data_IF_743476495031
#
_entry.id   IF_743476495031
#
_cell.length_a   1.000
_cell.length_b   1.000
_cell.length_c   1.000
_cell.angle_alpha   90.00
_cell.angle_beta   90.00
_cell.angle_gamma   90.00
#
_symmetry.space_group_name_H-M   'P 1'
#
loop_
_entity.id
_entity.type
_entity.pdbx_description
1 polymer ?
#
# COMPACT_ATOMS: atom_id res chain seq x y z
N UNK A 1 9.65 6.47 13.67
CA UNK A 1 8.23 6.29 14.21
C UNK A 1 8.00 5.25 13.31
N UNK A 2 7.01 3.96 13.67
CA UNK A 2 7.31 3.12 11.87
C UNK A 2 6.15 3.43 11.29
N UNK A 3 6.11 3.51 10.27
CA UNK A 3 4.55 3.78 9.38
C UNK A 3 4.47 2.53 8.09
N UNK A 4 3.30 2.21 8.30
CA UNK A 4 2.87 1.33 6.82
C UNK A 4 2.07 2.05 5.65
N UNK A 5 2.97 2.11 4.69
CA UNK A 5 2.04 2.46 3.44
C UNK A 5 1.38 1.40 2.41
N UNK A 6 0.33 1.38 2.50
CA UNK A 6 -0.33 0.33 1.51
C UNK A 6 -1.22 0.91 0.32
N UNK A 7 -0.90 0.59 -0.64
CA UNK A 7 -1.76 0.82 -2.19
C UNK A 7 -2.92 -0.23 -2.27
N UNK A 8 -4.11 0.77 -2.34
CA UNK A 8 -5.36 0.62 -1.50
C UNK A 8 -6.17 0.14 -3.38
N UNK A 9 -6.86 -0.68 -3.49
CA UNK A 9 -7.67 -1.29 -4.36
C UNK A 9 -8.28 -2.83 -4.76
N UNK A 10 -9.26 -2.83 -5.71
CA UNK A 10 -10.19 -4.25 -5.77
C UNK A 10 -9.00 -5.15 -5.99
N UNK A 11 -9.34 -6.58 -6.60
CA UNK A 11 -8.75 -7.48 -7.25
C UNK A 11 -8.32 -7.20 -8.91
N UNK A 12 -7.45 -7.49 -9.50
CA UNK A 12 -7.35 -6.91 -10.34
C UNK A 12 -6.82 -5.36 -10.73
N UNK A 13 -6.52 -4.25 -9.98
CA UNK A 13 -6.09 -2.98 -10.13
C UNK A 13 -5.15 -2.83 -10.12
N UNK A 14 -3.83 -3.88 -10.83
CA UNK A 14 -2.82 -3.61 -10.88
C UNK A 14 -2.23 -3.49 -9.35
N UNK A 15 -2.04 -3.95 -7.86
CA UNK A 15 -1.93 -3.36 -7.30
C UNK A 15 -0.43 -3.65 -7.45
N UNK A 16 0.04 -5.05 -7.50
CA UNK A 16 1.34 -5.39 -6.95
C UNK A 16 2.24 -5.15 -8.21
N UNK A 17 1.28 -4.97 -9.50
CA UNK A 17 2.08 -4.34 -10.72
C UNK A 17 2.62 -3.09 -10.34
N UNK A 18 2.35 -2.04 -9.83
CA UNK A 18 2.70 -1.05 -9.37
C UNK A 18 3.42 -1.01 -8.29
N UNK A 19 3.59 -1.74 -7.04
CA UNK A 19 4.50 -1.96 -6.06
C UNK A 19 6.14 -2.85 -7.20
N UNK A 20 5.82 -3.45 -8.22
CA UNK A 20 7.05 -3.70 -8.59
C UNK A 20 7.58 -2.63 -9.53
N UNK A 21 6.56 -1.87 -10.11
CA UNK A 21 7.12 -0.48 -10.42
C UNK A 21 8.14 0.22 -9.68
N UNK A 22 7.36 0.48 -8.28
CA UNK A 22 8.06 1.98 -7.63
C UNK A 22 9.39 1.29 -7.17
N UNK A 23 9.41 0.03 -7.18
CA UNK A 23 11.14 -0.84 -6.33
C UNK A 23 12.11 -1.09 -7.99
N UNK A 24 11.29 -1.04 -8.98
CA UNK A 24 12.08 -1.60 -10.26
C UNK A 24 12.21 -3.03 -10.26
N UNK A 25 11.80 -3.71 -9.38
CA UNK A 25 11.96 -4.98 -8.88
C UNK A 25 10.21 -5.93 -9.34
N UNK A 26 10.57 -7.34 -9.68
CA UNK A 26 9.84 -8.57 -9.96
C UNK A 26 10.14 -9.21 -8.64
N UNK A 27 11.03 -9.13 -7.14
CA UNK A 27 11.25 -10.17 -6.29
C UNK A 27 11.48 -9.57 -5.14
N UNK A 28 10.96 -9.82 -4.11
CA UNK A 28 11.19 -8.84 -2.39
C UNK A 28 11.60 -10.15 -1.74
N UNK A 29 13.04 -10.50 -1.45
CA UNK A 29 13.55 -11.53 -0.63
C UNK A 29 13.07 -10.87 0.93
N UNK A 30 12.46 -11.54 2.07
CA UNK A 30 12.33 -11.46 3.28
C UNK A 30 13.14 -10.79 4.05
N UNK A 31 14.41 -10.69 3.46
CA UNK A 31 15.90 -10.66 4.14
C UNK A 31 16.40 -9.45 3.59
N UNK A 32 15.62 -8.85 2.90
CA UNK A 32 16.45 -7.69 2.38
C UNK A 32 15.51 -6.39 2.71
N UNK A 33 15.66 -5.21 3.08
CA UNK A 33 15.14 -4.20 2.82
C UNK A 33 15.04 -3.36 1.28
N UNK A 34 14.07 -3.07 1.31
CA UNK A 34 13.65 -2.29 -0.15
C UNK A 34 13.87 -0.67 -0.08
N UNK A 35 14.32 0.22 -1.48
CA UNK A 35 14.15 1.54 -1.25
C UNK A 35 13.02 1.58 -2.44
N UNK A 36 12.69 2.78 -2.60
CA UNK A 36 11.86 3.04 -3.63
C UNK A 36 12.39 3.83 -4.55
N UNK A 37 12.64 3.12 -5.92
CA UNK A 37 13.28 3.77 -7.46
C UNK A 37 13.10 5.43 -7.55
N UNK A 38 14.34 5.59 -8.30
CA UNK A 38 13.85 7.14 -8.12
C UNK A 38 13.17 8.00 -7.34
N UNK A 39 13.17 7.86 -5.83
CA UNK A 39 13.19 8.55 -4.78
C UNK A 39 14.33 9.62 -4.30
N UNK A 40 13.87 10.49 -3.71
CA UNK A 40 14.69 11.33 -2.74
C UNK A 40 14.52 10.60 -1.21
N UNK A 41 13.73 9.40 -0.70
CA UNK A 41 13.59 8.66 0.26
C UNK A 41 14.58 7.83 1.22
N UNK A 42 15.51 8.04 1.73
CA UNK A 42 16.92 7.36 2.02
C UNK A 42 15.67 6.00 2.87
N UNK A 43 14.92 6.08 3.09
CA UNK A 43 14.17 4.97 4.36
C UNK A 43 14.73 3.49 3.41
N UNK A 44 14.81 2.67 4.03
CA UNK A 44 14.19 0.99 3.75
C UNK A 44 12.74 0.60 3.87
N UNK A 45 12.25 -0.35 3.22
CA UNK A 45 11.11 -0.75 3.50
C UNK A 45 11.10 -2.43 3.10
N UNK A 46 10.22 -2.58 4.67
CA UNK A 46 9.57 -4.11 4.05
C UNK A 46 8.45 -3.98 3.21
N UNK A 47 8.62 -4.82 2.12
CA UNK A 47 8.01 -4.60 0.96
C UNK A 47 7.29 -5.99 0.79
N UNK A 48 5.83 -6.03 0.62
CA UNK A 48 5.10 -7.17 0.74
C UNK A 48 3.98 -6.58 -0.58
N UNK A 49 4.04 -7.55 -1.90
CA UNK A 49 3.52 -6.87 -2.83
C UNK A 49 2.14 -7.49 -3.44
N UNK A 50 1.94 -8.46 -2.53
CA UNK A 50 0.31 -9.19 -2.50
C UNK A 50 -0.52 -8.99 -1.69
N UNK A 51 -1.53 -8.89 -2.20
CA UNK A 51 -2.97 -8.53 -1.52
C UNK A 51 -3.68 -9.43 -0.19
N UNK A 52 -4.62 -9.28 0.38
CA UNK A 52 -5.06 -10.04 1.14
C UNK A 52 -6.39 -10.55 0.04
N UNK A 53 -6.92 -10.29 -1.00
CA UNK A 53 -7.36 -10.72 -2.22
C UNK A 53 -6.78 -11.87 -2.30
N UNK A 54 -5.41 -11.89 -2.62
CA UNK A 54 -4.33 -12.74 -3.35
C UNK A 54 -4.16 -14.43 -2.48
N UNK A 55 -3.87 -13.63 -0.60
CA UNK A 55 -3.62 -14.35 -0.12
C UNK A 55 -4.65 -14.47 1.30
N UNK A 56 -5.54 -14.46 0.86
CA UNK A 56 -6.81 -14.66 2.09
C UNK A 56 -6.50 -14.29 3.66
N UNK A 57 -6.78 -14.98 4.61
CA UNK A 57 -6.53 -15.12 5.68
C UNK A 57 -4.84 -15.30 6.53
N UNK A 58 -3.92 -15.72 4.66
CA UNK A 58 -2.73 -15.85 4.98
C UNK A 58 -1.91 -14.16 5.18
N UNK A 59 -2.46 -13.77 4.28
CA UNK A 59 -1.81 -11.93 4.14
C UNK A 59 -1.20 -11.60 5.48
N UNK A 60 -1.38 -11.48 6.48
CA UNK A 60 -1.32 -10.77 8.00
C UNK A 60 0.25 -11.72 8.32
N UNK A 61 0.07 -13.18 8.76
CA UNK A 61 0.74 -14.14 8.39
C UNK A 61 1.86 -14.18 7.92
N UNK A 62 1.98 -13.51 6.70
CA UNK A 62 3.10 -13.49 5.61
C UNK A 62 3.85 -12.02 6.09
N UNK A 63 2.96 -11.44 6.41
CA UNK A 63 3.44 -9.89 6.84
C UNK A 63 4.07 -9.95 8.58
N UNK A 64 3.65 -10.27 8.78
CA UNK A 64 4.02 -11.04 10.53
C UNK A 64 5.40 -11.54 10.24
N UNK A 65 5.54 -12.80 8.81
CA UNK A 65 7.09 -13.52 9.16
C UNK A 65 7.83 -12.53 8.44
N UNK A 66 7.32 -11.58 7.72
CA UNK A 66 8.52 -10.03 7.62
C UNK A 66 9.11 -9.47 8.53
N UNK A 67 8.08 -9.17 9.30
CA UNK A 67 8.34 -7.95 10.31
C UNK A 67 9.19 -8.61 11.20
N UNK A 68 8.61 -9.99 11.53
CA UNK A 68 10.29 -10.67 12.38
C UNK A 68 11.22 -10.60 12.45
N UNK A 69 11.79 -10.93 10.65
CA UNK A 69 13.04 -10.38 10.59
C UNK A 69 13.93 -9.60 10.60
N UNK A 70 12.83 -7.81 10.97
CA UNK A 70 13.32 -6.58 11.07
C UNK A 70 12.49 -6.67 12.54
N UNK A 71 12.84 -7.58 13.18
CA UNK A 71 12.19 -6.64 14.65
C UNK A 71 13.63 -5.42 14.90
N UNK A 72 14.82 -5.91 15.02
CA UNK A 72 15.43 -5.01 15.51
C UNK A 72 15.47 -3.82 14.85
N UNK A 73 15.30 -3.70 13.77
CA UNK A 73 15.68 -2.30 12.96
C UNK A 73 14.55 -1.25 12.34
N UNK A 74 13.18 -1.91 13.54
CA UNK A 74 12.21 -0.86 13.46
C UNK A 74 11.84 -0.28 11.60
N UNK A 75 11.98 -1.07 10.65
CA UNK A 75 11.83 -0.57 9.83
C UNK A 75 10.33 -0.69 9.24
N UNK A 76 9.93 0.59 8.17
CA UNK A 76 8.68 0.77 7.79
C UNK A 76 8.46 -0.62 6.98
N UNK A 77 6.81 -0.24 6.54
CA UNK A 77 5.95 -1.63 5.43
C UNK A 77 5.70 -0.67 4.37
N UNK A 78 5.36 -1.12 2.96
CA UNK A 78 5.12 -0.47 1.50
C UNK A 78 4.46 -2.45 1.27
N UNK A 79 3.36 -2.31 1.52
CA UNK A 79 2.40 -3.11 1.02
C UNK A 79 0.88 -3.05 0.47
N UNK A 80 0.50 -3.61 0.04
CA UNK A 80 -0.88 -3.58 -0.68
C UNK A 80 -2.21 -4.18 -0.20
N UNK A 81 -3.29 -3.51 0.08
CA UNK A 81 -4.63 -3.94 0.27
C UNK A 81 -5.66 -3.93 -0.44
N UNK A 82 -6.44 -5.05 -0.63
CA UNK A 82 -7.96 -4.70 -1.23
C UNK A 82 -9.40 -4.44 -0.16
N UNK A 83 -9.78 -2.97 -0.44
CA UNK A 83 -10.79 -2.69 0.73
C UNK A 83 -12.10 -4.05 0.94
N UNK A 84 -11.96 -4.89 0.48
CA UNK A 84 -12.94 -5.94 0.65
C UNK A 84 -13.09 -5.87 1.96
N UNK A 85 -14.79 -6.52 2.39
CA UNK A 85 -15.31 -7.08 3.75
C UNK A 85 -15.33 -8.14 3.58
N UNK A 86 -15.46 -8.90 3.12
CA UNK A 86 -15.48 -10.26 3.16
C UNK A 86 -14.73 -11.22 3.83
N UNK A 87 -15.57 -11.89 4.94
CA UNK A 87 -14.83 -12.70 5.56
C UNK A 87 -13.70 -13.44 5.70
N UNK A 88 -13.51 -13.76 4.70
CA UNK A 88 -12.00 -14.58 4.19
C UNK A 88 -10.80 -13.33 4.12
N UNK A 89 -11.01 -12.26 3.35
CA UNK A 89 -9.99 -11.43 3.56
C UNK A 89 -10.47 -9.58 3.49
N UNK A 90 -10.74 -10.06 5.11
CA UNK A 90 -12.02 -8.58 5.50
C UNK A 90 -10.52 -7.62 5.70
N UNK A 91 -10.34 -6.55 5.23
CA UNK A 91 -9.16 -5.32 5.30
C UNK A 91 -9.71 -4.76 6.82
N UNK A 92 -10.64 -4.26 7.20
CA UNK A 92 -10.49 -3.73 8.78
C UNK A 92 -9.47 -5.15 9.59
N UNK A 93 -10.12 -6.26 9.52
CA UNK A 93 -9.67 -7.15 10.54
C UNK A 93 -7.81 -7.31 9.97
N UNK A 94 -7.71 -6.71 9.00
CA UNK A 94 -5.75 -6.27 8.83
C UNK A 94 -5.42 -5.01 9.54
N UNK A 95 -6.31 -4.05 9.13
CA UNK A 95 -5.92 -2.92 9.64
C UNK A 95 -5.77 -3.17 11.32
N UNK A 96 -6.57 -3.68 12.03
CA UNK A 96 -6.75 -4.10 13.81
C UNK A 96 -6.07 -4.77 14.06
N UNK A 97 -5.38 -6.14 12.63
CA UNK A 97 -4.76 -6.92 13.85
C UNK A 97 -3.28 -6.73 14.71
N UNK A 98 -2.77 -7.39 15.58
CA UNK A 98 -2.23 -6.67 17.07
C UNK A 98 -0.68 -7.17 16.33
N UNK A 99 -0.63 -7.81 15.13
CA UNK A 99 0.91 -7.72 14.23
C UNK A 99 1.03 -7.09 13.65
N UNK A 100 0.84 -6.03 13.46
CA UNK A 100 0.87 -4.74 12.90
C UNK A 100 0.59 -3.50 13.86
N UNK A 101 0.41 -3.43 15.17
CA UNK A 101 0.23 -2.68 16.21
C UNK A 101 1.79 -1.77 16.37
N UNK A 102 2.56 -2.32 15.95
CA UNK A 102 4.09 -1.48 16.38
C UNK A 102 4.13 -0.46 15.14
N UNK A 103 3.05 0.08 14.39
CA UNK A 103 3.33 0.88 13.04
C UNK A 103 2.34 1.77 14.26
N UNK A 104 2.85 3.09 13.61
CA UNK A 104 1.76 4.47 14.49
C UNK A 104 1.27 5.09 13.35
N UNK A 105 1.12 4.87 12.12
CA UNK A 105 1.24 5.81 11.21
C UNK A 105 0.58 4.43 10.04
N UNK A 106 -0.89 4.77 9.22
CA UNK A 106 -1.57 4.14 7.97
C UNK A 106 -1.28 4.83 7.24
N UNK A 107 -0.77 4.94 6.00
CA UNK A 107 -0.76 5.67 4.63
C UNK A 107 -1.35 5.25 3.99
N UNK A 108 -2.49 5.48 3.28
CA UNK A 108 -3.77 4.94 2.33
C UNK A 108 -3.27 5.17 1.48
N UNK A 109 -2.92 4.92 -0.14
CA UNK A 109 -2.73 5.19 -1.25
C UNK A 109 -3.68 4.78 -1.97
N UNK A 110 -5.25 5.33 -1.94
CA UNK A 110 -6.28 5.11 -2.47
C UNK A 110 -6.80 5.20 -4.13
N UNK A 111 -6.26 4.01 -5.02
CA UNK A 111 -6.76 4.22 -6.47
C UNK A 111 -7.83 4.57 -6.51
N UNK A 112 -8.04 5.69 -7.30
CA UNK A 112 -9.86 6.02 -7.30
C UNK A 112 -10.00 5.15 -8.53
N UNK A 113 -9.40 4.95 -9.45
CA UNK A 113 -9.93 4.24 -10.76
C UNK A 113 -9.13 2.85 -10.86
N UNK A 114 -9.85 1.40 -11.60
CA UNK A 114 -9.24 0.62 -11.83
C UNK A 114 -8.69 0.95 -13.06
N UNK A 115 -7.75 -0.10 -13.98
CA UNK A 115 -7.54 -0.01 -15.38
C UNK A 115 -8.58 0.86 -16.57
N UNK A 116 -8.33 1.48 -17.33
CA UNK A 116 -9.35 2.20 -18.20
C UNK A 116 -10.38 3.10 -17.93
N UNK A 117 -10.63 3.03 -16.24
CA UNK A 117 -11.27 3.74 -15.78
C UNK A 117 -12.72 2.64 -15.37
N UNK A 118 -12.51 0.93 -15.90
CA UNK A 118 -13.76 -0.09 -16.08
C UNK A 118 -14.11 0.28 -14.66
N UNK A 119 -13.79 1.07 -13.61
CA UNK A 119 -13.91 0.72 -12.34
C UNK A 119 -13.76 2.10 -11.50
N UNK A 120 -14.69 2.83 -10.57
CA UNK A 120 -14.29 3.51 -9.73
C UNK A 120 -14.28 2.74 -7.84
N UNK A 121 -13.55 3.54 -7.82
CA UNK A 121 -13.21 2.96 -5.82
C UNK A 121 -14.35 4.08 -5.10
N UNK A 122 -15.11 3.42 -4.48
CA UNK A 122 -16.11 4.48 -3.27
C UNK A 122 -15.46 4.91 -2.54
N UNK A 123 -14.68 5.70 -2.86
CA UNK A 123 -13.72 6.44 -1.39
C UNK A 123 -14.22 7.05 -0.31
N UNK A 124 -15.17 7.62 0.43
CA UNK A 124 -16.33 7.81 1.00
C UNK A 124 -16.65 6.63 1.66
N UNK A 125 -16.98 5.35 0.82
CA UNK A 125 -17.40 4.34 1.80
C UNK A 125 -16.01 3.58 2.41
N UNK A 126 -14.69 3.42 1.73
CA UNK A 126 -13.55 2.92 2.09
C UNK A 126 -13.21 3.72 3.87
N UNK A 127 -13.13 5.23 3.59
CA UNK A 127 -12.74 5.75 4.66
C UNK A 127 -14.10 5.73 5.94
N UNK A 128 -15.22 5.80 5.49
CA UNK A 128 -16.19 5.26 6.39
C UNK A 128 -15.87 3.91 7.09
N UNK A 129 -15.67 3.37 6.57
CA UNK A 129 -15.45 1.81 7.04
C UNK A 129 -14.58 1.89 8.47
N UNK A 130 -13.26 2.55 7.79
CA UNK A 130 -12.24 2.93 9.01
C UNK A 130 -12.66 3.70 10.41
N UNK A 131 -13.80 4.62 9.70
CA UNK A 131 -13.92 5.33 11.21
C UNK A 131 -13.00 6.85 10.98
N UNK A 132 -13.18 7.52 12.16
CA UNK A 132 -11.86 8.48 12.20
C UNK A 132 -10.95 7.68 13.31
N UNK A 133 -9.68 8.18 12.70
CA UNK A 133 -8.82 6.89 13.20
C UNK A 133 -7.75 8.16 12.25
N UNK A 134 -6.73 8.96 14.02
CA UNK A 134 -5.84 10.15 13.65
C UNK A 134 -4.72 9.39 13.20
N UNK A 135 -4.44 7.88 13.46
CA UNK A 135 -3.38 7.29 12.80
C UNK A 135 -3.30 6.97 11.48
N UNK A 136 -4.50 7.87 10.85
CA UNK A 136 -4.54 7.14 9.08
C UNK A 136 -4.57 7.89 7.84
N UNK A 137 -4.14 8.61 7.16
CA UNK A 137 -3.49 9.05 6.76
C UNK A 137 -3.92 8.55 5.15
N UNK A 138 -5.01 9.54 4.32
CA UNK A 138 -5.53 9.14 2.95
C UNK A 138 -5.29 10.12 1.80
N UNK A 139 -4.52 9.41 0.92
CA UNK A 139 -4.04 9.91 -0.36
C UNK A 139 -4.74 8.92 -1.35
N UNK A 140 -5.25 10.27 -2.31
CA UNK A 140 -6.30 9.40 -3.39
C UNK A 140 -5.99 9.52 -4.68
N UNK A 141 -5.17 8.38 -5.38
CA UNK A 141 -4.27 8.17 -6.41
C UNK A 141 -5.44 8.76 -7.75
N UNK A 142 -5.08 9.51 -8.70
CA UNK A 142 -6.55 10.37 -9.41
C UNK A 142 -5.44 10.31 -10.52
N UNK A 143 -5.22 9.75 -11.98
CA UNK A 143 -4.85 10.15 -13.07
C UNK A 143 -5.56 10.97 -13.88
N UNK A 144 -6.99 11.19 -13.14
CA UNK A 144 -7.48 11.83 -14.21
C UNK A 144 -8.14 11.32 -15.19
N UNK A 145 -9.71 11.57 -16.02
CA UNK A 145 -10.15 11.06 -17.02
C UNK A 145 -10.22 10.94 -18.50
N UNK A 146 -8.80 12.34 -18.73
CA UNK A 146 -8.20 13.04 -19.64
C UNK A 146 -6.60 11.99 -19.45
N UNK A 147 -5.87 11.56 -19.23
CA UNK A 147 -4.93 11.29 -19.18
C UNK A 147 -4.49 10.02 -20.14
N UNK A 148 -3.63 10.14 -20.85
CA UNK A 148 -3.53 9.25 -22.01
C UNK A 148 -3.06 8.06 -21.42
N UNK A 149 -3.64 6.78 -22.13
CA UNK A 149 -3.10 5.82 -22.05
C UNK A 149 -1.66 5.37 -21.58
N UNK A 150 -0.86 5.82 -22.47
CA UNK A 150 0.94 5.75 -21.83
C UNK A 150 1.44 5.99 -20.85
N UNK A 151 0.34 7.04 -20.37
CA UNK A 151 0.93 8.34 -19.49
C UNK A 151 0.24 7.82 -17.44
N UNK A 152 -0.74 7.22 -18.04
CA UNK A 152 -1.80 6.27 -16.92
C UNK A 152 -0.53 5.76 -15.48
N UNK A 153 0.03 4.87 -16.07
CA UNK A 153 1.37 4.46 -15.02
C UNK A 153 2.13 5.19 -14.50
N UNK A 154 2.73 6.08 -14.95
CA UNK A 154 3.70 6.70 -14.64
C UNK A 154 2.95 8.32 -14.22
N UNK A 155 1.67 8.52 -13.94
CA UNK A 155 0.68 9.94 -13.00
C UNK A 155 1.34 8.91 -11.81
N UNK A 156 0.50 7.77 -12.20
CA UNK A 156 -0.12 6.76 -10.98
C UNK A 156 1.33 6.98 -9.94
N UNK A 157 2.22 5.97 -10.29
CA UNK A 157 3.87 6.20 -9.74
C UNK A 157 3.99 7.38 -8.86
N UNK A 158 4.02 8.20 -9.95
CA UNK A 158 4.51 9.87 -9.39
C UNK A 158 3.88 10.24 -8.27
N UNK A 159 2.54 10.02 -8.25
CA UNK A 159 1.45 10.26 -7.20
C UNK A 159 1.74 9.48 -5.75
N UNK A 160 2.24 7.74 -6.14
CA UNK A 160 2.43 6.83 -5.00
C UNK A 160 3.84 7.50 -4.57
N UNK A 161 4.71 7.82 -5.09
CA UNK A 161 6.15 8.28 -4.99
C UNK A 161 6.17 9.81 -4.06
N UNK A 162 5.74 11.00 -4.64
CA UNK A 162 5.28 12.18 -4.16
C UNK A 162 4.73 12.39 -2.81
N UNK A 163 4.01 11.92 -2.41
CA UNK A 163 2.96 11.52 -1.32
C UNK A 163 3.96 10.90 0.19
N UNK A 164 4.90 9.53 -0.28
CA UNK A 164 5.83 9.20 0.75
C UNK A 164 7.37 10.38 0.74
N UNK A 165 7.19 10.99 -0.19
CA UNK A 165 8.54 12.30 0.02
C UNK A 165 8.20 13.40 0.94
N UNK A 166 6.89 13.68 0.95
CA UNK A 166 6.29 14.66 1.73
C UNK A 166 6.15 14.25 3.66
N UNK A 167 5.52 12.46 3.31
CA UNK A 167 5.84 12.28 4.94
C UNK A 167 7.74 11.80 5.75
N UNK A 168 8.21 11.50 4.62
CA UNK A 168 9.93 10.95 5.22
C UNK A 168 11.13 12.08 4.51
N UNK A 169 10.05 13.08 4.26
CA UNK A 169 11.10 14.45 4.15
C UNK A 169 10.41 16.30 4.30
N UNK A 170 9.92 15.70 5.69
CA UNK A 170 8.87 17.01 5.78
C UNK A 170 9.91 18.26 5.62
#
# INVERSE_FOLDING_TARGET
MRKANFIVGFSNWGKSYLINHLYGKTIFHNSNLHHLDNSNIKQGFIVHPQSNDDLGRDYIIQIDKRLKVYKPQRADLFSTICPATEKRYNWLEIIQDKRIDSFKEFNLFLLKYKWDHHAELKIEEVKASLGENENINYYIIDQGERCELTARLEVKLQQIIRHPEDIYNP
#
